data_IF_862215668438
#
_entry.id   IF_862215668438
#
_cell.length_a   1.000
_cell.length_b   1.000
_cell.length_c   1.000
_cell.angle_alpha   90.00
_cell.angle_beta   90.00
_cell.angle_gamma   90.00
#
_symmetry.space_group_name_H-M   'P 1'
#
loop_
_entity.id
_entity.type
_entity.pdbx_description
1 polymer ?
#
# COMPACT_ATOMS: atom_id res chain seq x y z
N UNK A 1 -5.04 16.09 -24.56
CA UNK A 1 -5.30 15.52 -23.34
C UNK A 1 -4.71 13.63 -23.61
N UNK A 2 -3.12 13.57 -22.80
CA UNK A 2 -2.58 12.76 -22.80
C UNK A 2 -3.70 10.78 -22.46
N UNK A 3 -3.54 9.80 -22.81
CA UNK A 3 -4.28 8.76 -22.33
C UNK A 3 -4.40 8.69 -21.22
N UNK A 4 -5.47 8.63 -20.45
CA UNK A 4 -4.95 8.01 -18.70
C UNK A 4 -5.16 6.95 -18.78
N UNK A 5 -4.52 6.42 -17.91
CA UNK A 5 -3.75 5.10 -17.48
C UNK A 5 -5.16 4.30 -16.45
N UNK A 6 -6.02 2.76 -16.93
CA UNK A 6 -7.11 2.40 -16.46
C UNK A 6 -6.49 1.27 -15.37
N UNK A 7 -7.52 1.83 -14.27
CA UNK A 7 -6.80 0.27 -13.12
C UNK A 7 -9.18 0.19 -12.95
N UNK A 8 -8.91 -1.00 -12.45
CA UNK A 8 -9.69 -1.41 -11.67
C UNK A 8 -9.65 -1.30 -10.09
N UNK A 9 -8.48 -1.74 -9.84
CA UNK A 9 -7.94 -0.96 -8.25
C UNK A 9 -6.52 -0.56 -8.02
N UNK A 10 -6.46 0.43 -6.94
CA UNK A 10 -4.83 0.88 -7.03
C UNK A 10 -4.68 0.80 -5.05
N UNK A 11 -3.45 0.07 -5.20
CA UNK A 11 -3.24 -0.56 -3.75
C UNK A 11 -1.70 0.19 -3.17
N UNK A 12 -1.76 0.97 -2.18
CA UNK A 12 -0.46 0.83 -1.48
C UNK A 12 0.81 -0.29 -1.58
N UNK A 13 1.83 0.15 -1.90
CA UNK A 13 3.11 -1.09 -1.16
C UNK A 13 4.43 -0.05 -0.47
N UNK A 14 3.76 0.85 -0.47
CA UNK A 14 5.01 2.25 0.64
C UNK A 14 5.54 1.31 1.55
N UNK A 15 7.11 2.07 1.89
CA UNK A 15 7.84 1.20 2.40
C UNK A 15 7.18 2.04 4.24
N UNK A 16 6.16 3.14 4.00
CA UNK A 16 5.58 3.42 4.91
C UNK A 16 4.51 4.42 4.71
N UNK A 17 3.81 5.31 5.53
CA UNK A 17 2.35 5.40 5.54
C UNK A 17 1.95 6.35 4.02
N UNK A 18 2.97 7.21 3.69
CA UNK A 18 2.89 8.78 2.25
C UNK A 18 1.86 7.83 1.34
N UNK A 19 2.27 7.14 0.78
CA UNK A 19 1.26 6.38 -0.97
C UNK A 19 -0.10 6.14 -0.72
N UNK A 20 -0.40 5.42 1.11
CA UNK A 20 -1.50 5.47 1.12
C UNK A 20 -2.36 6.13 1.53
N UNK A 21 -1.58 7.77 2.08
CA UNK A 21 -2.46 8.80 2.59
C UNK A 21 -2.45 9.69 1.45
N UNK A 22 -1.65 9.95 0.15
CA UNK A 22 -2.03 10.42 -0.85
C UNK A 22 -2.71 9.45 -2.00
N UNK A 23 -2.92 8.37 -1.66
CA UNK A 23 -4.21 8.22 -2.43
C UNK A 23 -5.30 8.16 -1.30
N UNK A 24 -5.39 8.62 -0.58
CA UNK A 24 -6.67 8.71 0.45
C UNK A 24 -7.10 10.20 -0.29
N UNK A 25 -6.19 11.10 0.13
CA UNK A 25 -6.40 12.26 -0.22
C UNK A 25 -6.71 12.66 -1.54
N UNK A 26 -6.00 11.97 -2.51
CA UNK A 26 -6.72 12.01 -4.03
C UNK A 26 -8.13 11.36 -4.46
N UNK A 27 -8.58 10.39 -3.48
CA UNK A 27 -9.79 9.86 -3.42
C UNK A 27 -9.76 8.40 -4.37
N UNK A 28 -8.51 8.13 -4.45
CA UNK A 28 -7.91 6.57 -4.77
C UNK A 28 -8.54 6.03 -3.97
N UNK A 29 -7.59 5.69 -2.81
CA UNK A 29 -8.49 4.63 -1.85
C UNK A 29 -9.42 4.21 -1.83
N UNK A 30 -9.79 2.97 -1.79
CA UNK A 30 -11.13 2.57 -1.52
C UNK A 30 -10.90 0.91 -0.26
N UNK A 31 -9.81 0.28 -0.20
CA UNK A 31 -9.70 -0.79 0.65
C UNK A 31 -8.44 -0.34 1.28
N UNK A 32 -8.44 -0.92 2.56
CA UNK A 32 -6.91 -0.39 3.14
C UNK A 32 -6.71 -1.42 3.38
N UNK A 33 -4.96 -1.53 3.04
CA UNK A 33 -4.41 -2.96 2.84
C UNK A 33 -3.61 -3.17 4.71
N UNK A 34 -3.44 -4.27 4.75
CA UNK A 34 -2.33 -4.82 5.87
C UNK A 34 -1.39 -4.01 5.78
N UNK A 35 -0.70 -3.20 5.26
CA UNK A 35 0.58 -2.74 4.65
C UNK A 35 0.77 -1.22 4.45
N UNK A 36 -0.51 -0.42 4.45
CA UNK A 36 -1.51 0.71 4.58
C UNK A 36 -0.34 1.66 5.38
N UNK A 37 0.22 0.81 6.81
CA UNK A 37 0.57 2.12 7.62
C UNK A 37 1.72 1.02 8.48
N UNK A 38 2.36 0.45 7.49
CA UNK A 38 3.48 -0.51 8.14
C UNK A 38 4.80 0.34 7.50
N UNK A 39 5.76 -0.20 8.11
CA UNK A 39 7.26 0.03 7.77
C UNK A 39 8.31 -0.54 7.99
N UNK A 40 9.54 -0.16 7.13
CA UNK A 40 10.57 -1.25 7.32
C UNK A 40 10.86 -2.40 6.64
N UNK A 41 9.46 -2.83 5.50
CA UNK A 41 9.71 -4.14 4.69
C UNK A 41 10.85 -3.71 3.31
N UNK A 42 10.78 -5.42 3.08
CA UNK A 42 11.08 -5.14 1.47
C UNK A 42 10.03 -5.35 0.42
N UNK A 43 10.19 -5.02 -0.74
CA UNK A 43 9.29 -5.44 -1.97
C UNK A 43 8.97 -7.17 -1.87
N UNK A 44 10.42 -7.94 -1.80
CA UNK A 44 10.06 -9.22 -1.54
C UNK A 44 9.33 -9.44 -0.37
N UNK A 45 9.54 -8.92 1.00
CA UNK A 45 9.01 -8.99 2.13
C UNK A 45 7.58 -9.34 1.64
N UNK A 46 6.73 -8.15 1.18
CA UNK A 46 5.58 -8.12 0.04
C UNK A 46 4.93 -8.66 -0.45
N UNK A 47 6.08 -9.51 -1.71
CA UNK A 47 5.76 -10.47 -2.46
C UNK A 47 5.51 -11.33 -1.35
N UNK A 48 6.47 -12.47 -0.63
CA UNK A 48 5.96 -13.21 0.17
C UNK A 48 4.91 -13.16 1.18
N UNK A 49 4.16 -12.23 1.92
CA UNK A 49 3.02 -11.83 2.40
C UNK A 49 1.83 -12.25 1.87
N UNK A 50 2.04 -12.14 0.31
CA UNK A 50 0.75 -12.23 -0.62
C UNK A 50 0.89 -13.02 -1.10
N UNK A 51 2.18 -14.23 -1.09
CA UNK A 51 1.93 -15.43 -1.66
C UNK A 51 1.56 -16.26 -0.33
N UNK A 52 1.55 -16.47 0.87
CA UNK A 52 1.41 -16.91 1.73
C UNK A 52 0.04 -16.37 2.68
N UNK A 53 -0.46 -15.31 1.97
CA UNK A 53 -1.31 -15.02 2.37
C UNK A 53 -1.45 -14.39 3.72
N UNK A 54 -0.59 -13.64 4.23
CA UNK A 54 -0.32 -12.73 5.34
C UNK A 54 -0.11 -14.39 7.06
N UNK A 55 0.02 -15.50 6.45
CA UNK A 55 -0.01 -16.40 7.47
C UNK A 55 0.95 -16.08 8.60
N UNK A 56 2.42 -15.64 7.78
CA UNK A 56 3.12 -15.26 8.77
C UNK A 56 3.37 -13.95 9.65
N UNK A 57 2.59 -13.09 8.97
CA UNK A 57 2.24 -11.51 9.39
C UNK A 57 2.18 -11.28 11.42
N UNK A 58 2.85 -10.85 11.84
CA UNK A 58 3.21 -10.19 13.16
C UNK A 58 3.23 -11.77 13.83
N UNK A 59 3.63 -13.13 13.42
CA UNK A 59 3.29 -14.15 14.24
C UNK A 59 4.74 -14.02 15.28
N UNK A 60 5.58 -13.66 15.40
CA UNK A 60 6.69 -13.12 16.09
C UNK A 60 6.79 -11.71 16.00
N UNK A 61 6.40 -11.53 17.32
CA UNK A 61 6.74 -10.01 16.83
C UNK A 61 7.44 -9.42 18.48
N UNK A 62 8.28 -7.95 18.61
CA UNK A 62 8.48 -7.83 20.15
C UNK A 62 8.51 -6.52 20.00
N UNK A 63 8.17 -6.05 21.18
CA UNK A 63 7.93 -4.53 21.64
C UNK A 63 9.40 -3.65 21.48
N UNK A 64 9.67 -2.18 20.91
CA UNK A 64 10.35 -1.39 20.71
C UNK A 64 10.04 -0.36 21.35
N UNK A 65 11.10 -0.10 22.72
CA UNK A 65 10.79 1.05 23.68
C UNK A 65 10.58 2.25 22.67
N UNK A 66 9.58 2.75 22.27
CA UNK A 66 9.31 4.30 21.50
C UNK A 66 7.76 4.35 22.37
N UNK A 67 7.60 5.34 23.28
CA UNK A 67 6.09 5.31 24.27
C UNK A 67 5.31 6.65 24.06
N UNK A 68 4.90 7.31 22.97
CA UNK A 68 4.28 8.57 22.78
C UNK A 68 2.44 8.11 22.81
N UNK A 69 2.12 7.15 21.80
CA UNK A 69 0.65 7.15 21.49
C UNK A 69 0.44 5.72 21.28
N UNK A 70 1.03 4.74 20.96
CA UNK A 70 0.85 3.27 20.65
C UNK A 70 2.34 2.84 20.86
N UNK A 71 2.39 1.56 21.23
CA UNK A 71 3.02 0.75 21.38
C UNK A 71 4.35 0.19 19.71
N UNK A 72 5.50 0.74 19.98
CA UNK A 72 5.75 -0.13 18.78
C UNK A 72 6.53 -1.14 18.82
N UNK A 73 5.59 -1.75 17.70
CA UNK A 73 5.83 -3.50 17.99
C UNK A 73 6.35 -3.49 16.55
N UNK A 74 7.52 -4.83 16.12
CA UNK A 74 8.28 -5.12 15.64
C UNK A 74 8.10 -6.86 15.41
N UNK A 75 7.36 -6.94 13.92
CA UNK A 75 7.10 -8.50 13.49
C UNK A 75 9.04 -8.92 13.14
N UNK A 76 9.27 -9.62 13.88
CA UNK A 76 10.65 -10.30 13.62
C UNK A 76 11.26 -10.95 12.18
N UNK A 77 10.27 -11.80 12.29
CA UNK A 77 10.09 -12.73 10.80
C UNK A 77 10.17 -11.72 9.51
N UNK A 78 9.54 -10.78 9.53
CA UNK A 78 9.26 -10.07 8.47
C UNK A 78 9.82 -9.01 8.40
N UNK A 79 10.76 -8.26 9.67
CA UNK A 79 11.29 -7.07 9.35
C UNK A 79 9.94 -5.82 9.23
N UNK A 80 8.91 -5.94 9.80
CA UNK A 80 7.93 -4.79 9.63
C UNK A 80 7.52 -4.25 11.12
N UNK A 81 7.29 -2.66 11.34
CA UNK A 81 7.07 -2.14 12.40
C UNK A 81 5.62 -1.33 12.09
N UNK A 82 5.02 -1.94 13.27
CA UNK A 82 3.84 -1.24 13.73
C UNK A 82 4.17 -0.17 14.58
N UNK A 83 3.67 1.03 14.24
CA UNK A 83 3.51 2.11 15.18
C UNK A 83 2.31 2.79 15.34
N UNK A 84 0.87 2.50 14.55
CA UNK A 84 -0.30 3.02 15.07
C UNK A 84 -1.50 1.67 15.38
N UNK A 85 -1.17 1.02 15.63
CA UNK A 85 -2.08 0.11 15.81
C UNK A 85 -2.10 -0.81 17.31
N UNK A 86 -0.96 -1.19 18.09
CA UNK A 86 -1.13 -1.45 19.31
C UNK A 86 -1.52 -0.36 20.48
N UNK A 87 -2.78 -0.49 21.03
CA UNK A 87 -2.79 0.41 21.93
C UNK A 87 -2.25 0.33 23.33
N UNK A 88 -1.60 1.49 23.93
CA UNK A 88 -0.82 1.62 25.44
C UNK A 88 -1.66 0.54 26.56
N UNK A 89 -2.82 0.46 26.56
CA UNK A 89 -3.90 0.37 27.63
C UNK A 89 -4.42 -0.96 27.49
N UNK A 90 -4.12 -1.56 26.36
CA UNK A 90 -4.20 -3.22 26.21
C UNK A 90 -2.91 -4.19 26.26
N UNK A 91 -2.98 -5.13 26.88
CA UNK A 91 -1.91 -6.96 26.50
C UNK A 91 -2.16 -6.75 24.98
N UNK A 92 -0.63 -6.63 24.71
CA UNK A 92 -0.34 -6.67 22.86
C UNK A 92 -0.76 -8.34 22.45
N UNK A 93 -0.59 -9.27 23.49
CA UNK A 93 -0.82 -10.48 23.00
C UNK A 93 -2.45 -11.06 22.55
N UNK A 94 -3.39 -10.41 23.70
CA UNK A 94 -4.43 -10.49 23.36
C UNK A 94 -5.16 -9.39 22.61
N UNK A 95 -4.63 -8.38 22.41
CA UNK A 95 -4.94 -7.42 21.18
C UNK A 95 -5.00 -7.99 19.89
N UNK A 96 -3.37 -8.65 19.93
CA UNK A 96 -2.58 -9.63 18.93
C UNK A 96 -3.91 -10.29 18.20
N UNK A 97 -4.30 -11.14 19.35
CA UNK A 97 -5.44 -12.54 18.42
C UNK A 97 -6.60 -12.20 18.62
N UNK A 98 -7.12 -11.35 19.42
CA UNK A 98 -8.65 -11.00 19.24
C UNK A 98 -8.75 -9.90 18.49
N UNK A 99 -7.83 -8.96 17.54
CA UNK A 99 -8.43 -7.93 17.12
C UNK A 99 -7.31 -7.73 16.20
N UNK A 100 -6.06 -7.55 15.69
CA UNK A 100 -4.59 -7.08 15.39
C UNK A 100 -4.89 -7.69 13.94
N UNK A 101 -4.49 -9.22 14.39
CA UNK A 101 -4.78 -10.21 13.17
C UNK A 101 -5.40 -11.01 12.50
N UNK A 102 -6.96 -10.79 13.30
CA UNK A 102 -8.29 -11.01 12.54
C UNK A 102 -8.54 -9.81 11.67
N UNK A 103 -8.27 -8.17 11.92
CA UNK A 103 -8.51 -7.37 11.00
C UNK A 103 -7.47 -7.48 9.46
N UNK A 104 -6.41 -7.74 10.53
CA UNK A 104 -5.62 -7.91 9.16
C UNK A 104 -5.29 -8.90 8.10
N UNK A 105 -6.27 -10.20 8.03
CA UNK A 105 -6.24 -11.35 7.67
C UNK A 105 -7.46 -10.99 6.77
N UNK A 106 -8.85 -10.34 7.48
CA UNK A 106 -10.06 -9.93 6.85
C UNK A 106 -9.57 -8.88 5.58
N UNK A 107 -8.96 -8.00 6.17
CA UNK A 107 -8.24 -6.51 5.01
C UNK A 107 -7.90 -7.09 3.74
N UNK A 108 -6.69 -8.23 4.25
CA UNK A 108 -6.15 -8.82 3.26
C UNK A 108 -7.18 -9.77 1.86
N UNK A 109 -7.97 -10.59 2.95
CA UNK A 109 -8.49 -11.64 2.34
C UNK A 109 -9.72 -10.65 0.72
N UNK A 110 -10.23 -9.36 1.37
CA UNK A 110 -10.82 -8.51 0.87
C UNK A 110 -9.93 -8.06 -0.54
N UNK A 111 -8.67 -7.55 0.04
CA UNK A 111 -7.48 -7.37 -1.07
C UNK A 111 -7.40 -8.12 -2.14
N UNK A 112 -7.12 -9.88 -1.78
CA UNK A 112 -6.83 -10.88 -3.03
C UNK A 112 -8.35 -10.93 -3.96
N UNK A 113 -9.27 -10.76 -3.45
CA UNK A 113 -10.43 -10.84 -4.00
C UNK A 113 -10.93 -10.12 -4.63
N UNK A 114 -10.60 -8.76 -4.84
CA UNK A 114 -10.41 -7.76 -5.43
C UNK A 114 -9.76 -8.04 -6.86
N UNK A 115 -8.03 -7.93 -6.70
CA UNK A 115 -7.19 -8.52 -7.19
C UNK A 115 -7.73 -9.87 -8.29
N UNK A 116 -8.19 -10.81 -8.05
CA UNK A 116 -8.58 -11.71 -8.91
C UNK A 116 -9.76 -11.42 -9.66
N UNK A 117 -10.40 -10.72 -9.29
CA UNK A 117 -11.66 -10.29 -10.37
C UNK A 117 -11.16 -9.02 -10.96
N UNK A 118 -10.11 -8.34 -11.08
CA UNK A 118 -9.23 -7.39 -11.28
C UNK A 118 -8.71 -7.74 -13.17
N UNK A 119 -9.13 -6.86 -13.73
CA UNK A 119 -7.97 -6.97 -15.20
C UNK A 119 -6.94 -5.74 -15.10
N UNK A 120 -6.70 -4.88 -14.47
CA UNK A 120 -5.51 -3.99 -14.27
C UNK A 120 -5.72 -3.53 -12.86
N UNK A 121 -4.42 -3.72 -12.18
CA UNK A 121 -4.41 -3.75 -10.80
C UNK A 121 -3.24 -2.51 -11.07
N UNK A 122 -2.80 -1.46 -10.36
CA UNK A 122 -2.07 -0.75 -10.24
C UNK A 122 -1.43 -0.95 -8.23
N UNK A 123 -0.36 -1.14 -8.06
CA UNK A 123 0.25 -1.10 -6.86
C UNK A 123 1.13 0.55 -6.94
N UNK A 124 1.11 1.39 -5.88
CA UNK A 124 1.98 2.99 -5.99
C UNK A 124 2.69 2.28 -4.38
N UNK A 125 3.86 3.26 -4.66
CA UNK A 125 4.85 3.32 -3.56
C UNK A 125 5.82 4.39 -4.25
N UNK A 126 6.86 4.87 -2.90
CA UNK A 126 7.79 5.41 -3.03
C UNK A 126 8.91 4.84 -2.25
N UNK A 127 9.63 4.15 -2.78
CA UNK A 127 10.99 3.18 -2.80
C UNK A 127 12.52 3.88 -3.18
N UNK A 128 13.70 3.86 -2.92
CA UNK A 128 14.42 3.91 -3.07
C UNK A 128 15.53 2.50 -3.37
N UNK A 129 14.75 1.17 -4.02
CA UNK A 129 15.14 0.07 -4.17
C UNK A 129 15.54 0.55 -5.70
N UNK A 130 16.55 -0.80 -5.87
CA UNK A 130 17.02 -0.44 -7.32
C UNK A 130 15.78 -1.41 -8.36
N UNK A 131 15.67 -0.41 -9.83
CA UNK A 131 14.89 -1.26 -10.84
C UNK A 131 14.99 -2.68 -10.94
N UNK A 132 15.97 -3.19 -10.75
CA UNK A 132 16.04 -4.83 -10.96
C UNK A 132 14.97 -5.94 -9.55
N UNK A 133 14.92 -4.77 -8.67
CA UNK A 133 14.64 -5.21 -7.03
C UNK A 133 13.14 -4.80 -7.36
N UNK A 134 13.07 -3.77 -8.27
CA UNK A 134 11.25 -3.49 -8.32
C UNK A 134 11.16 -4.11 -9.12
N UNK A 135 11.53 -4.89 -10.61
CA UNK A 135 10.99 -5.58 -11.27
C UNK A 135 10.39 -7.01 -11.16
N UNK A 136 12.21 -7.65 -10.27
CA UNK A 136 12.17 -9.01 -9.85
C UNK A 136 10.61 -9.17 -8.66
N UNK A 137 10.11 -7.84 -8.19
CA UNK A 137 8.91 -8.48 -7.07
C UNK A 137 7.71 -7.93 -7.79
N UNK A 138 7.87 -7.43 -8.64
CA UNK A 138 6.39 -7.45 -10.23
C UNK A 138 6.34 -8.12 -10.47
N UNK A 139 7.24 -9.07 -10.98
CA UNK A 139 7.52 -11.03 -11.73
C UNK A 139 6.68 -11.50 -10.54
N UNK A 140 7.01 -11.61 -9.19
CA UNK A 140 6.50 -12.57 -8.30
C UNK A 140 5.37 -12.33 -8.03
N UNK A 141 4.64 -10.83 -7.91
CA UNK A 141 3.24 -10.56 -8.25
C UNK A 141 2.48 -11.01 -9.14
N UNK A 142 2.93 -11.10 -10.65
CA UNK A 142 3.03 -11.18 -11.86
C UNK A 142 2.24 -13.12 -11.67
N UNK A 143 3.02 -13.49 -11.06
CA UNK A 143 2.97 -15.28 -10.78
C UNK A 143 1.85 -15.35 -9.44
N UNK A 144 1.90 -14.76 -8.80
CA UNK A 144 0.80 -14.40 -7.79
C UNK A 144 -1.18 -14.20 -8.23
N UNK A 145 -0.32 -13.41 -9.04
CA UNK A 145 -2.18 -13.06 -9.99
C UNK A 145 -1.75 -13.07 -11.73
N UNK A 146 -1.58 -14.22 -12.05
CA UNK A 146 -1.25 -14.49 -13.69
C UNK A 146 -2.47 -14.24 -14.35
N UNK A 147 -3.67 -13.53 -14.24
CA UNK A 147 -4.89 -12.87 -15.00
C UNK A 147 -4.48 -11.77 -15.08
N UNK A 148 -4.14 -10.69 -13.83
CA UNK A 148 -4.51 -9.64 -13.84
C UNK A 148 -3.00 -9.11 -14.37
N UNK A 149 -3.69 -7.77 -15.44
CA UNK A 149 -2.36 -6.99 -15.79
C UNK A 149 -2.11 -6.21 -14.08
N UNK A 150 -0.69 -6.36 -14.23
CA UNK A 150 0.19 -5.54 -13.09
C UNK A 150 1.15 -4.28 -13.44
N UNK A 151 0.12 -3.01 -13.08
CA UNK A 151 1.36 -1.98 -13.08
C UNK A 151 2.09 -1.68 -11.70
N UNK A 152 3.19 -1.25 -11.98
CA UNK A 152 3.90 -0.52 -10.43
C UNK A 152 4.34 0.64 -10.71
N UNK A 153 3.84 1.48 -9.82
CA UNK A 153 4.33 3.08 -10.12
C UNK A 153 4.75 3.68 -9.01
N UNK A 154 6.23 3.95 -8.95
CA UNK A 154 7.16 4.40 -7.86
C UNK A 154 7.90 5.53 -8.03
N UNK A 155 7.25 6.25 -6.98
CA UNK A 155 7.25 7.50 -7.16
C UNK A 155 9.26 8.07 -6.33
N UNK A 156 10.20 8.10 -6.45
CA UNK A 156 11.76 7.97 -6.00
C UNK A 156 11.57 9.66 -6.02
N UNK A 157 12.06 10.24 -4.96
CA UNK A 157 12.34 11.26 -4.56
C UNK A 157 14.52 11.36 -4.18
N UNK A 158 14.39 12.57 -4.83
CA UNK A 158 15.73 13.09 -4.61
C UNK A 158 16.11 13.87 -6.05
N UNK A 159 15.00 14.17 -6.57
CA UNK A 159 15.42 15.12 -8.01
C UNK A 159 15.44 16.36 -7.71
N UNK A 160 16.07 17.66 -8.06
CA UNK A 160 15.93 19.16 -8.01
C UNK A 160 14.71 19.57 -8.05
N UNK A 161 14.05 20.62 -7.52
CA UNK A 161 12.59 21.50 -7.91
C UNK A 161 12.78 21.62 -9.26
N UNK A 162 11.23 20.85 -9.53
CA UNK A 162 10.79 21.48 -11.02
C UNK A 162 11.35 19.83 -11.65
N UNK A 163 12.17 19.41 -11.42
CA UNK A 163 12.59 17.51 -12.35
C UNK A 163 11.85 16.48 -11.88
N UNK A 164 11.34 16.37 -13.36
CA UNK A 164 10.14 14.82 -13.47
C UNK A 164 10.70 14.29 -14.34
N UNK A 165 11.61 13.00 -14.09
CA UNK A 165 11.61 12.59 -14.98
C UNK A 165 11.03 10.81 -14.67
N UNK A 166 10.66 10.34 -15.94
CA UNK A 166 10.00 9.29 -15.61
C UNK A 166 10.76 7.82 -16.45
N UNK A 167 10.99 6.83 -15.61
CA UNK A 167 11.47 5.29 -16.40
C UNK A 167 10.67 4.35 -16.66
N UNK A 168 10.63 4.40 -17.79
CA UNK A 168 8.91 2.90 -17.91
C UNK A 168 10.03 1.99 -18.42
N UNK A 169 9.24 0.89 -17.60
CA UNK A 169 9.92 -1.02 -18.22
C UNK A 169 8.95 -1.73 -18.20
N UNK A 170 8.75 -2.42 -19.41
CA UNK A 170 7.61 -3.05 -19.66
C UNK A 170 8.68 -5.04 -19.62
N UNK A 171 8.18 -5.20 -18.37
CA UNK A 171 8.79 -7.01 -18.15
C UNK A 171 7.96 -7.96 -18.47
N UNK A 172 6.72 -7.45 -19.19
CA UNK A 172 5.94 -8.35 -20.03
C UNK A 172 4.99 -7.92 -20.25
N UNK A 173 4.43 -8.60 -21.29
CA UNK A 173 3.12 -7.73 -22.04
C UNK A 173 1.79 -7.53 -20.83
N UNK A 174 1.65 -8.29 -20.00
CA UNK A 174 0.77 -7.53 -18.49
C UNK A 174 1.87 -6.91 -17.38
N UNK A 175 2.73 -6.84 -17.64
CA UNK A 175 3.35 -6.55 -16.16
C UNK A 175 4.13 -5.18 -16.33
N UNK A 176 4.33 -3.84 -15.80
CA UNK A 176 4.63 -2.68 -16.30
C UNK A 176 5.03 -2.00 -14.99
N UNK A 177 6.45 -1.12 -15.38
CA UNK A 177 6.94 -0.17 -14.00
C UNK A 177 6.76 1.43 -14.42
N UNK A 178 6.19 2.10 -13.85
CA UNK A 178 6.42 3.35 -14.11
C UNK A 178 7.53 4.19 -12.70
N UNK A 179 8.60 4.20 -12.99
CA UNK A 179 9.57 4.57 -12.15
C UNK A 179 9.28 6.37 -12.39
N UNK A 180 8.76 7.25 -11.23
CA UNK A 180 8.78 8.63 -11.39
C UNK A 180 10.57 9.08 -10.67
N UNK A 181 11.37 9.65 -11.31
CA UNK A 181 12.39 10.49 -10.62
C UNK A 181 11.95 11.91 -10.40
N UNK A 182 11.79 12.28 -8.81
CA UNK A 182 11.09 13.70 -8.08
C UNK A 182 11.42 14.63 -6.93
N UNK A 183 10.98 15.86 -7.10
CA UNK A 183 11.64 16.11 -5.40
C UNK A 183 10.15 15.89 -4.66
N UNK A 184 10.12 14.87 -3.94
CA UNK A 184 9.19 14.53 -2.86
C UNK A 184 8.96 15.25 -1.62
N UNK A 185 9.99 16.28 -1.74
CA UNK A 185 10.03 17.06 -0.46
C UNK A 185 8.76 17.54 -0.38
N UNK A 186 8.18 18.11 0.85
CA UNK A 186 6.93 18.72 1.17
C UNK A 186 7.18 20.01 1.10
N UNK A 187 6.50 21.27 0.82
CA UNK A 187 6.45 22.02 0.07
C UNK A 187 7.07 23.22 1.47
N UNK A 188 6.55 22.99 3.23
CA UNK A 188 7.08 23.33 4.10
C UNK A 188 8.43 22.93 4.83
N UNK A 189 8.94 21.90 4.07
CA UNK A 189 10.03 21.20 4.31
C UNK A 189 9.93 19.92 4.80
N UNK A 190 11.28 19.13 4.52
CA UNK A 190 11.25 18.10 5.03
C UNK A 190 11.84 18.11 6.62
N UNK A 191 11.86 18.62 7.62
CA UNK A 191 12.11 18.98 8.93
C UNK A 191 10.99 18.62 9.73
N UNK A 192 11.67 17.55 10.75
CA UNK A 192 10.76 17.49 12.38
C UNK A 192 11.04 18.27 13.07
N UNK A 193 11.35 19.09 12.91
CA UNK A 193 11.40 20.43 13.60
C UNK A 193 10.77 21.62 12.71
N UNK A 194 9.30 21.95 13.12
CA UNK A 194 8.65 22.66 12.56
C UNK A 194 7.83 22.46 11.39
N UNK A 195 7.98 21.28 10.86
CA UNK A 195 6.89 20.53 10.14
C UNK A 195 6.41 19.23 9.96
N UNK A 196 5.15 19.52 11.05
CA UNK A 196 4.64 17.86 11.66
C UNK A 196 3.90 16.86 10.26
N UNK A 197 4.00 17.79 9.25
CA UNK A 197 3.31 16.85 8.25
C UNK A 197 4.46 16.66 7.19
N UNK A 198 5.71 16.62 7.63
CA UNK A 198 6.61 16.09 6.38
C UNK A 198 6.66 14.92 5.88
N UNK A 199 5.90 13.96 6.79
CA UNK A 199 6.15 12.84 5.90
C UNK A 199 4.92 12.15 5.09
N UNK A 200 4.00 13.35 4.40
CA UNK A 200 3.12 13.68 3.36
C UNK A 200 4.05 13.41 2.02
N UNK A 201 4.81 14.50 2.37
CA UNK A 201 5.63 14.82 1.03
C UNK A 201 4.98 15.63 -0.24
N UNK A 202 5.67 16.08 -1.16
CA UNK A 202 5.31 16.94 -2.26
C UNK A 202 3.54 16.56 -2.43
N UNK A 203 2.58 16.83 -2.05
CA UNK A 203 1.39 17.01 -2.66
C UNK A 203 0.55 17.45 -3.98
N UNK A 204 1.70 17.74 -4.37
CA UNK A 204 0.99 18.53 -5.62
C UNK A 204 2.04 17.46 -6.97
N UNK A 205 2.58 17.01 -6.75
CA UNK A 205 3.23 16.03 -7.63
C UNK A 205 2.85 14.84 -7.31
N UNK A 206 2.71 14.58 -6.30
CA UNK A 206 1.69 13.02 -6.24
C UNK A 206 0.42 13.21 -6.50
N UNK A 207 -0.72 14.75 -6.62
CA UNK A 207 -1.55 14.87 -6.97
C UNK A 207 -1.31 14.76 -8.99
N UNK A 208 -0.24 15.26 -9.52
CA UNK A 208 -0.16 15.58 -11.08
C UNK A 208 0.10 13.74 -11.59
N UNK A 209 0.95 13.00 -10.56
CA UNK A 209 0.96 11.91 -11.27
C UNK A 209 -0.58 10.36 -10.71
N UNK A 210 -0.84 11.28 -9.73
CA UNK A 210 -2.39 10.09 -9.65
C UNK A 210 -2.98 10.33 -10.54
N UNK A 211 -3.68 11.97 -11.07
CA UNK A 211 -4.14 12.31 -11.84
C UNK A 211 -4.34 11.54 -13.22
N UNK A 212 -3.33 10.99 -13.24
CA UNK A 212 -3.03 10.38 -14.88
C UNK A 212 -3.89 9.03 -14.93
N UNK A 213 -4.33 8.79 -13.64
CA UNK A 213 -5.23 7.40 -13.34
C UNK A 213 -6.68 7.86 -13.35
N UNK A 214 -7.35 6.99 -13.97
CA UNK A 214 -8.73 6.85 -13.89
C UNK A 214 -9.22 5.20 -13.52
N UNK A 215 -10.14 5.05 -12.36
CA UNK A 215 -10.66 3.90 -11.86
C UNK A 215 -11.53 3.52 -13.00
N UNK A 216 -11.99 2.48 -12.98
CA UNK A 216 -12.82 1.77 -14.29
C UNK A 216 -14.46 1.94 -13.64
N UNK A 217 -15.20 1.36 -14.35
CA UNK A 217 -16.42 1.74 -14.04
C UNK A 217 -16.58 0.38 -12.98
N UNK A 218 -15.66 -1.05 -13.45
CA UNK A 218 -15.89 -2.26 -13.12
C UNK A 218 -15.11 -1.76 -11.46
N UNK A 219 -14.48 -1.21 -10.98
CA UNK A 219 -14.23 -0.45 -9.75
C UNK A 219 -15.58 0.17 -8.89
N UNK A 220 -16.07 0.72 -9.18
CA UNK A 220 -17.29 0.95 -8.96
C UNK A 220 -18.08 -0.37 -8.27
N UNK A 221 -18.30 -0.53 -9.41
CA UNK A 221 -19.51 -2.10 -9.12
C UNK A 221 -18.79 -2.83 -8.08
N UNK A 222 -17.42 -3.47 -8.27
CA UNK A 222 -16.86 -4.51 -7.22
C UNK A 222 -16.94 -3.62 -5.70
N UNK A 223 -16.74 -2.68 -5.79
CA UNK A 223 -16.57 -1.47 -4.11
C UNK A 223 -18.23 -1.86 -3.72
N UNK A 224 -19.42 -1.26 -4.77
CA UNK A 224 -20.20 -1.65 -4.19
C UNK A 224 -20.91 -2.85 -3.64
N UNK A 225 -20.50 -3.95 -4.55
CA UNK A 225 -21.21 -5.67 -4.52
C UNK A 225 -20.56 -5.83 -3.09
N UNK A 226 -19.30 -5.78 -2.79
CA UNK A 226 -18.80 -6.12 -1.75
C UNK A 226 -18.79 -4.90 -0.41
N UNK A 227 -19.14 -4.46 -0.90
CA UNK A 227 -19.98 -3.59 0.75
C UNK A 227 -21.31 -3.55 0.92
N UNK A 228 -22.10 -4.25 -0.09
CA UNK A 228 -24.01 -4.51 0.31
C UNK A 228 -23.40 -6.23 0.94
N UNK A 229 -22.58 -6.87 0.32
CA UNK A 229 -22.29 -8.21 0.89
C UNK A 229 -21.87 -7.97 2.25
N UNK A 230 -21.02 -7.29 2.80
CA UNK A 230 -20.92 -6.90 4.03
C UNK A 230 -22.14 -6.74 5.24
N UNK A 231 -22.45 -5.54 4.55
CA UNK A 231 -24.20 -5.42 5.50
C UNK A 231 -25.14 -6.43 5.54
N UNK A 232 -25.13 -7.16 4.51
CA UNK A 232 -26.15 -8.06 4.61
C UNK A 232 -25.48 -9.31 5.49
N UNK A 233 -24.06 -9.86 5.40
CA UNK A 233 -23.71 -10.93 6.41
C UNK A 233 -23.58 -10.39 7.79
N UNK A 234 -23.64 -8.59 7.83
CA UNK A 234 -24.17 -8.19 9.69
C UNK A 234 -25.24 -8.53 10.03
N UNK A 235 -26.30 -8.48 8.69
CA UNK A 235 -27.76 -8.80 8.72
C UNK A 235 -27.88 -10.75 9.75
N UNK A 236 -27.37 -11.65 8.69
CA UNK A 236 -27.72 -12.68 8.93
C UNK A 236 -26.39 -13.09 10.36
N UNK A 237 -25.86 -12.08 10.89
CA UNK A 237 -25.09 -12.88 12.17
C UNK A 237 -25.67 -12.07 13.52
N UNK A 238 -26.94 -11.25 13.67
CA UNK A 238 -28.02 -10.97 14.40
C UNK A 238 -29.24 -11.58 14.61
N UNK A 239 -29.65 -12.47 14.05
CA UNK A 239 -30.86 -13.59 14.08
C UNK A 239 -30.27 -14.58 14.79
#
# INVERSE_FOLDING_TARGET
MGKKLRADIILSLGIACRPAEQLRINKLRFLSSPLDWMMSYSLETAAHLFKTKFETFFQYKSIIPDNLYFYHVKDITNNIHSIHHFPLDKDIEDFYETTFRQKMLCRFSFINKFINNSRHVIFIFNRQEEIQNITSALKQFGEIYPKCKITFINIRSGAKPGVHEIHKVKVSSRLNLEDHYVNDTHKDGDHTTGNVMWWIGNEEIWHEILSTIKLSYRSKFLIYFFKLKKKYKKILELD
#
